data_IF_691845062518
#
_entry.id   IF_691845062518
#
_cell.length_a   1.000
_cell.length_b   1.000
_cell.length_c   1.000
_cell.angle_alpha   90.00
_cell.angle_beta   90.00
_cell.angle_gamma   90.00
#
_symmetry.space_group_name_H-M   'P 1'
#
loop_
_entity.id
_entity.type
_entity.pdbx_description
1 polymer ?
#
# COMPACT_ATOMS: atom_id res chain seq x y z
N UNK A 1 61.01 -20.12 41.66
CA UNK A 1 60.51 -21.16 41.28
C UNK A 1 58.99 -21.36 41.07
N UNK A 2 58.45 -21.33 39.94
CA UNK A 2 57.17 -21.01 39.31
C UNK A 2 56.09 -22.50 40.16
N UNK A 3 54.83 -22.63 40.25
CA UNK A 3 54.21 -23.20 39.93
C UNK A 3 52.78 -22.14 40.36
N UNK A 4 51.64 -22.83 39.15
CA UNK A 4 51.01 -22.32 38.17
C UNK A 4 49.37 -21.49 38.81
N UNK A 5 48.75 -20.54 38.63
CA UNK A 5 47.67 -20.83 39.10
C UNK A 5 46.25 -21.01 37.41
N UNK A 6 45.97 -22.27 37.82
CA UNK A 6 44.95 -22.47 36.95
C UNK A 6 43.74 -21.98 36.26
N UNK A 7 43.81 -20.63 35.57
CA UNK A 7 42.75 -20.06 35.53
C UNK A 7 41.66 -20.89 34.68
N UNK A 8 40.40 -21.36 35.16
CA UNK A 8 38.80 -21.89 34.48
C UNK A 8 38.27 -20.89 33.55
N UNK A 9 38.62 -20.40 32.06
CA UNK A 9 38.19 -20.52 31.11
C UNK A 9 36.73 -20.83 30.71
N UNK A 10 35.76 -20.65 30.59
CA UNK A 10 34.25 -21.01 30.43
C UNK A 10 34.47 -20.47 29.26
N UNK A 11 34.87 -20.98 28.03
CA UNK A 11 34.51 -20.74 26.71
C UNK A 11 33.24 -21.13 26.46
N UNK A 12 31.97 -20.12 26.22
CA UNK A 12 30.79 -20.59 25.30
C UNK A 12 31.05 -20.42 23.90
N UNK A 13 30.94 -21.54 23.66
CA UNK A 13 30.90 -21.51 21.72
C UNK A 13 29.49 -21.25 21.52
N UNK A 14 28.93 -20.23 20.63
CA UNK A 14 27.66 -20.37 20.08
C UNK A 14 27.93 -21.03 18.73
N UNK A 15 26.63 -21.76 18.48
CA UNK A 15 27.14 -22.62 17.07
C UNK A 15 25.80 -21.81 16.69
N UNK A 16 26.42 -21.49 15.30
CA UNK A 16 25.88 -21.17 14.31
C UNK A 16 25.09 -22.01 12.94
N UNK A 17 23.99 -22.40 13.28
CA UNK A 17 23.59 -23.41 12.27
C UNK A 17 23.75 -22.46 10.63
N UNK A 18 24.43 -22.84 9.91
CA UNK A 18 24.05 -22.73 8.36
C UNK A 18 23.54 -23.56 7.55
N UNK A 19 22.22 -23.48 7.31
CA UNK A 19 21.46 -24.74 6.52
C UNK A 19 21.81 -24.59 4.97
N UNK A 20 22.26 -25.21 4.48
CA UNK A 20 22.81 -25.54 2.90
C UNK A 20 21.49 -26.99 2.43
N UNK A 21 20.46 -27.09 2.09
CA UNK A 21 19.65 -27.90 1.39
C UNK A 21 20.16 -28.61 0.13
N UNK A 22 20.57 -29.70 0.62
CA UNK A 22 20.02 -31.31 -0.76
C UNK A 22 19.92 -32.25 0.00
N UNK A 23 19.32 -33.37 -0.64
CA UNK A 23 17.81 -33.46 -0.38
C UNK A 23 18.00 -35.38 0.51
N UNK A 24 17.35 -35.76 1.07
CA UNK A 24 16.60 -36.74 1.44
C UNK A 24 16.80 -37.99 0.57
N UNK A 25 16.80 -39.10 1.93
CA UNK A 25 15.76 -40.01 1.98
C UNK A 25 15.78 -40.59 3.29
N UNK A 26 14.01 -40.54 3.72
CA UNK A 26 13.14 -41.17 4.78
C UNK A 26 14.42 -41.57 6.25
N UNK A 27 14.33 -40.84 7.64
CA UNK A 27 12.90 -41.19 7.98
C UNK A 27 11.88 -42.13 8.12
N UNK A 28 11.99 -43.26 9.48
CA UNK A 28 11.71 -42.81 10.38
C UNK A 28 12.41 -43.33 11.90
N UNK A 29 13.84 -44.49 11.58
CA UNK A 29 14.10 -45.08 12.30
C UNK A 29 15.52 -44.30 13.26
N UNK A 30 15.95 -43.91 12.84
CA UNK A 30 16.89 -43.02 13.36
C UNK A 30 17.19 -41.64 14.44
N UNK A 31 16.07 -41.33 14.60
CA UNK A 31 15.61 -39.71 15.57
C UNK A 31 15.33 -40.78 17.09
N UNK A 32 14.93 -41.94 16.74
CA UNK A 32 14.79 -42.64 18.30
C UNK A 32 15.63 -42.59 19.27
N UNK A 33 16.87 -43.12 18.61
CA UNK A 33 18.57 -43.31 19.16
C UNK A 33 19.33 -42.07 19.60
N UNK A 34 19.42 -41.21 19.06
CA UNK A 34 19.75 -39.99 19.20
C UNK A 34 19.27 -39.49 20.28
N UNK A 35 17.73 -39.51 20.49
CA UNK A 35 17.22 -38.78 21.44
C UNK A 35 17.13 -39.13 22.98
N UNK A 36 17.40 -40.75 22.83
CA UNK A 36 17.86 -41.61 24.34
C UNK A 36 19.18 -41.03 24.27
N UNK A 37 19.78 -41.36 23.74
CA UNK A 37 21.53 -40.85 23.48
C UNK A 37 21.41 -39.41 24.73
N UNK A 38 20.97 -38.53 24.18
CA UNK A 38 20.86 -37.07 24.38
C UNK A 38 20.41 -36.91 25.94
N UNK A 39 19.05 -37.80 26.07
CA UNK A 39 18.65 -37.87 27.72
C UNK A 39 19.53 -38.56 29.15
N UNK A 40 20.62 -39.27 28.54
CA UNK A 40 21.12 -40.07 29.35
C UNK A 40 22.66 -39.54 29.43
N UNK A 41 23.34 -38.68 28.31
CA UNK A 41 24.46 -37.59 28.91
C UNK A 41 23.25 -36.11 29.35
N UNK A 42 22.33 -35.52 29.50
CA UNK A 42 21.78 -35.05 30.14
C UNK A 42 21.76 -35.27 31.41
N UNK A 43 21.20 -36.55 32.14
CA UNK A 43 21.10 -36.98 32.87
C UNK A 43 22.57 -37.24 33.85
N UNK A 44 23.66 -37.26 33.30
CA UNK A 44 24.91 -37.87 33.62
C UNK A 44 25.67 -36.22 34.18
N UNK A 45 25.49 -35.43 33.12
CA UNK A 45 25.74 -33.79 33.44
C UNK A 45 24.89 -33.80 34.94
N UNK A 46 23.81 -33.85 35.28
CA UNK A 46 22.55 -33.69 36.13
C UNK A 46 23.31 -34.14 37.36
N UNK A 47 23.75 -35.06 37.39
CA UNK A 47 24.62 -35.94 38.66
C UNK A 47 25.33 -35.43 39.02
N UNK A 48 26.64 -35.29 37.97
CA UNK A 48 27.76 -34.52 38.18
C UNK A 48 28.00 -32.95 38.70
N UNK A 49 26.86 -31.96 38.57
CA UNK A 49 26.44 -30.80 39.03
C UNK A 49 25.97 -31.11 40.35
N UNK A 50 25.23 -31.99 40.57
CA UNK A 50 24.52 -32.34 42.32
C UNK A 50 25.60 -32.86 42.99
N UNK A 51 26.58 -33.65 42.63
CA UNK A 51 27.74 -33.79 43.31
C UNK A 51 28.65 -32.82 43.63
N UNK A 52 28.78 -32.24 42.58
CA UNK A 52 29.50 -30.66 42.82
C UNK A 52 29.17 -29.44 43.90
N UNK A 53 27.64 -29.64 43.63
CA UNK A 53 27.17 -29.02 44.74
C UNK A 53 27.29 -29.69 46.05
N UNK A 54 27.36 -31.00 46.10
CA UNK A 54 27.20 -31.58 47.56
C UNK A 54 28.90 -31.43 47.92
N UNK A 55 29.96 -31.27 47.53
CA UNK A 55 31.29 -31.23 47.58
C UNK A 55 31.48 -30.07 47.74
N UNK A 56 31.12 -28.77 47.82
CA UNK A 56 30.87 -27.24 48.07
C UNK A 56 30.71 -27.46 49.34
N UNK A 57 31.00 -27.74 50.50
CA UNK A 57 31.22 -26.70 52.07
C UNK A 57 31.57 -25.95 51.66
N UNK A 58 30.43 -24.81 52.14
CA UNK A 58 30.74 -23.39 53.21
C UNK A 58 31.91 -22.58 52.65
N UNK A 59 31.70 -21.79 51.78
CA UNK A 59 32.48 -20.35 51.43
C UNK A 59 31.73 -19.50 52.50
N UNK A 60 32.25 -19.04 53.48
CA UNK A 60 32.45 -17.59 54.03
C UNK A 60 32.25 -16.55 52.92
N UNK A 61 31.15 -15.67 52.70
CA UNK A 61 31.39 -14.86 51.62
C UNK A 61 31.10 -13.31 53.00
N UNK A 62 33.08 -13.07 53.08
CA UNK A 62 33.28 -12.11 53.07
C UNK A 62 32.75 -11.09 52.29
N UNK A 63 32.41 -9.76 52.60
CA UNK A 63 31.73 -9.02 51.38
C UNK A 63 32.60 -7.62 51.25
N UNK A 64 33.93 -7.88 50.52
CA UNK A 64 33.91 -6.73 50.01
C UNK A 64 33.62 -5.83 48.70
N UNK A 65 32.84 -4.94 49.18
CA UNK A 65 32.21 -4.11 48.32
C UNK A 65 33.13 -2.96 47.67
N UNK A 66 33.96 -3.76 46.71
CA UNK A 66 34.80 -3.26 45.54
C UNK A 66 33.89 -2.37 44.50
N UNK A 67 33.34 -0.85 45.12
CA UNK A 67 33.09 -0.29 44.15
C UNK A 67 34.35 0.44 42.85
N UNK A 68 34.11 -0.72 41.92
CA UNK A 68 35.03 0.09 40.79
C UNK A 68 33.47 0.92 40.10
N UNK A 69 34.19 2.10 40.59
CA UNK A 69 33.78 3.31 38.84
C UNK A 69 33.30 2.86 37.74
N UNK A 70 32.36 1.78 37.45
CA UNK A 70 31.98 1.99 36.11
C UNK A 70 31.63 3.28 35.82
N UNK A 71 32.25 3.89 35.29
CA UNK A 71 32.67 5.18 34.38
C UNK A 71 31.71 4.46 33.55
N UNK A 72 30.90 4.27 33.29
CA UNK A 72 29.89 4.27 32.08
C UNK A 72 30.57 5.45 30.73
N UNK A 73 31.45 5.63 29.92
CA UNK A 73 31.75 6.37 29.24
C UNK A 73 30.37 6.40 28.48
N UNK A 74 30.00 7.48 28.85
CA UNK A 74 28.50 8.31 27.88
C UNK A 74 28.79 8.61 26.21
N UNK A 75 29.04 7.54 26.09
CA UNK A 75 29.98 7.60 24.17
C UNK A 75 28.29 7.54 23.34
N UNK A 76 27.26 7.58 23.90
CA UNK A 76 26.01 8.14 23.10
C UNK A 76 25.71 9.51 22.39
N UNK A 77 25.55 9.90 21.13
CA UNK A 77 25.59 11.11 21.10
C UNK A 77 24.28 11.63 21.57
N UNK A 78 24.25 12.88 22.04
CA UNK A 78 23.49 13.69 22.07
C UNK A 78 22.62 13.70 21.29
N UNK A 79 21.10 13.24 21.98
CA UNK A 79 19.22 13.11 20.78
C UNK A 79 19.52 14.59 19.71
N UNK A 80 20.20 15.47 20.36
CA UNK A 80 19.70 16.22 19.27
C UNK A 80 21.07 16.62 18.16
N UNK A 81 22.03 15.63 18.75
CA UNK A 81 23.25 16.02 17.79
C UNK A 81 22.93 14.96 16.91
N UNK A 82 22.03 13.76 16.97
CA UNK A 82 21.82 12.99 16.00
C UNK A 82 20.25 13.17 14.85
N UNK A 83 19.75 14.36 15.54
CA UNK A 83 19.12 14.70 14.47
C UNK A 83 19.89 15.93 14.01
N UNK A 84 20.63 16.21 14.39
CA UNK A 84 21.72 17.14 13.47
C UNK A 84 22.24 16.73 12.44
N UNK A 85 22.61 15.30 12.89
CA UNK A 85 23.32 14.37 11.64
C UNK A 85 22.84 13.86 10.81
N UNK A 86 21.40 13.72 11.42
CA UNK A 86 19.81 13.65 10.38
C UNK A 86 20.32 14.66 9.25
N UNK A 87 19.89 15.76 9.90
CA UNK A 87 19.46 17.19 9.25
C UNK A 87 21.08 17.54 8.22
N UNK A 88 22.03 17.07 8.55
CA UNK A 88 23.18 17.22 7.54
C UNK A 88 23.46 16.03 6.73
N UNK A 89 22.99 14.86 6.71
CA UNK A 89 22.95 13.76 5.39
C UNK A 89 22.88 14.37 4.11
N UNK A 90 23.89 14.05 3.64
CA UNK A 90 24.04 14.09 1.68
C UNK A 90 23.42 13.66 1.19
N UNK A 91 22.11 14.08 0.56
CA UNK A 91 21.20 13.13 0.07
C UNK A 91 21.42 12.61 -1.65
N UNK A 92 23.11 12.68 -1.94
CA UNK A 92 23.42 12.03 -3.35
C UNK A 92 24.62 10.90 -2.79
N UNK A 93 25.02 10.96 -1.28
CA UNK A 93 25.10 9.70 -1.23
C UNK A 93 24.76 8.41 -0.93
N UNK A 94 25.48 7.39 -1.12
CA UNK A 94 25.10 5.78 -1.28
C UNK A 94 25.27 5.27 0.18
N UNK A 95 25.49 6.12 0.60
CA UNK A 95 25.67 5.56 2.14
C UNK A 95 24.47 6.46 3.56
N UNK A 96 23.67 6.94 2.48
CA UNK A 96 22.60 8.31 3.38
C UNK A 96 21.51 6.99 3.45
N UNK A 97 20.93 6.82 3.35
CA UNK A 97 20.02 5.55 3.92
C UNK A 97 20.44 4.64 4.82
N UNK A 98 21.62 4.17 4.48
CA UNK A 98 22.02 3.42 5.97
C UNK A 98 22.72 4.16 6.75
N UNK A 99 22.82 5.64 6.82
CA UNK A 99 22.75 6.47 8.04
C UNK A 99 21.96 6.59 8.85
N UNK A 100 21.42 6.91 7.82
CA UNK A 100 19.68 7.94 8.22
C UNK A 100 19.18 6.28 9.31
N UNK A 101 18.74 5.08 8.52
CA UNK A 101 18.48 4.07 9.39
C UNK A 101 18.91 3.91 10.86
N UNK A 102 20.80 3.78 10.51
CA UNK A 102 21.36 3.98 11.64
C UNK A 102 20.90 5.14 13.15
N UNK A 103 20.53 5.95 12.44
CA UNK A 103 20.59 7.22 13.22
C UNK A 103 18.58 7.64 14.08
N UNK A 104 17.96 6.89 13.04
CA UNK A 104 16.48 6.35 13.30
C UNK A 104 16.69 5.94 14.41
N UNK A 105 17.15 4.80 14.08
CA UNK A 105 17.06 3.46 15.40
C UNK A 105 17.89 3.59 16.66
N UNK A 106 18.62 4.69 16.42
CA UNK A 106 19.58 5.53 17.85
C UNK A 106 18.40 5.80 18.52
N UNK A 107 17.51 6.86 17.51
CA UNK A 107 16.16 7.75 18.17
C UNK A 107 15.05 7.16 19.06
N UNK A 108 15.11 5.82 18.17
CA UNK A 108 14.06 4.63 19.11
C UNK A 108 14.75 4.47 20.23
N UNK A 109 15.79 3.75 20.04
CA UNK A 109 16.64 3.32 21.65
C UNK A 109 16.48 4.52 22.68
N UNK A 110 16.90 5.50 22.50
CA UNK A 110 15.83 6.99 23.41
C UNK A 110 14.86 6.42 23.85
N UNK A 111 13.99 6.59 22.81
CA UNK A 111 12.45 6.08 23.56
C UNK A 111 11.94 7.73 23.74
N UNK A 112 11.24 7.77 25.10
CA UNK A 112 10.77 9.28 25.36
C UNK A 112 11.56 10.59 25.17
N UNK A 113 12.69 9.89 25.53
CA UNK A 113 13.69 11.52 25.57
C UNK A 113 14.02 12.10 24.36
N UNK A 114 13.77 11.27 23.00
CA UNK A 114 13.62 11.93 21.83
C UNK A 114 12.77 12.79 21.47
N UNK A 115 11.71 12.58 22.23
CA UNK A 115 10.32 12.86 21.46
C UNK A 115 10.13 14.51 21.27
N UNK A 116 11.06 15.18 23.04
CA UNK A 116 11.03 16.85 22.50
C UNK A 116 11.78 17.41 21.73
N UNK A 117 13.06 16.66 21.17
CA UNK A 117 13.58 17.20 19.99
C UNK A 117 13.01 16.91 18.62
N UNK A 118 12.00 15.62 18.31
CA UNK A 118 11.21 15.72 17.11
C UNK A 118 10.42 16.43 17.29
N UNK A 119 10.03 17.14 17.96
CA UNK A 119 8.64 17.73 18.18
C UNK A 119 8.72 19.14 17.80
N UNK A 120 9.98 19.48 18.64
CA UNK A 120 10.61 20.58 17.96
C UNK A 120 10.81 21.25 16.46
N UNK A 121 11.08 19.96 16.05
CA UNK A 121 11.13 19.56 14.63
C UNK A 121 10.12 19.65 13.68
N UNK A 122 8.97 19.06 14.33
CA UNK A 122 8.36 18.88 13.31
C UNK A 122 7.06 19.71 13.47
N UNK A 123 6.94 20.54 14.38
CA UNK A 123 6.06 21.54 14.91
C UNK A 123 6.74 22.80 14.74
N UNK A 124 7.72 22.85 15.60
CA UNK A 124 8.32 24.49 16.09
C UNK A 124 8.93 25.19 15.36
N UNK A 125 10.31 24.10 14.53
CA UNK A 125 11.14 25.25 13.83
C UNK A 125 10.05 25.19 12.24
N UNK A 126 10.58 26.34 11.28
CA UNK A 126 10.67 26.44 9.93
C UNK A 126 11.51 25.18 8.89
N UNK A 127 11.95 24.28 9.69
CA UNK A 127 12.65 23.52 8.70
C UNK A 127 12.23 22.78 7.75
N UNK A 128 13.24 23.06 6.12
CA UNK A 128 12.61 22.31 5.04
C UNK A 128 12.75 21.37 4.95
N UNK A 129 11.96 20.44 4.73
CA UNK A 129 11.92 18.52 4.83
C UNK A 129 12.93 18.31 4.04
N UNK A 130 13.54 16.99 3.96
CA UNK A 130 14.43 16.70 3.26
C UNK A 130 14.19 15.63 2.70
N UNK A 131 13.92 15.32 1.17
CA UNK A 131 13.59 14.39 0.18
C UNK A 131 14.66 13.78 0.47
N UNK A 132 14.77 12.28 0.28
CA UNK A 132 15.52 11.33 0.01
C UNK A 132 15.42 10.74 -1.68
N UNK A 133 15.84 11.12 -2.68
CA UNK A 133 14.81 10.68 -3.80
C UNK A 133 15.49 9.52 -4.32
N UNK A 134 16.00 8.34 -3.27
CA UNK A 134 16.18 7.10 -3.92
C UNK A 134 15.13 6.25 -3.21
N UNK A 135 14.72 6.59 -2.25
CA UNK A 135 13.35 5.91 -1.58
C UNK A 135 12.49 6.60 -1.95
N UNK A 136 12.20 7.63 -2.74
CA UNK A 136 10.88 8.84 -3.50
C UNK A 136 11.03 7.67 -5.47
N UNK A 137 12.06 7.19 -5.18
CA UNK A 137 12.33 6.46 -6.67
C UNK A 137 11.73 5.38 -6.82
N UNK A 138 11.98 4.55 -5.23
CA UNK A 138 11.48 3.41 -4.84
C UNK A 138 10.00 3.34 -4.70
N UNK A 139 9.23 3.97 -4.02
CA UNK A 139 8.49 4.08 -3.51
C UNK A 139 7.45 4.39 -4.61
N UNK A 140 7.70 5.53 -5.67
CA UNK A 140 7.51 5.47 -6.95
C UNK A 140 7.27 3.92 -7.96
N UNK A 141 8.38 3.31 -8.01
CA UNK A 141 8.33 1.83 -8.51
C UNK A 141 7.33 1.05 -7.62
N UNK A 142 7.31 0.90 -6.49
CA UNK A 142 5.59 -0.28 -5.73
C UNK A 142 4.64 0.31 -6.03
N UNK A 143 4.28 1.69 -5.85
CA UNK A 143 2.75 2.04 -6.10
C UNK A 143 2.52 1.79 -8.07
N UNK A 144 3.54 2.09 -8.86
CA UNK A 144 3.26 1.72 -10.20
C UNK A 144 3.14 0.36 -10.50
N UNK A 145 3.88 -0.89 -8.95
CA UNK A 145 3.39 -1.99 -9.17
C UNK A 145 2.20 -2.57 -8.87
N UNK A 146 1.77 -1.61 -7.88
CA UNK A 146 0.45 -1.80 -6.84
C UNK A 146 -0.53 -1.62 -7.97
N UNK A 147 -0.26 -0.61 -8.34
CA UNK A 147 -1.41 -0.26 -10.01
C UNK A 147 -1.37 -1.41 -11.15
N UNK A 148 -0.25 -1.99 -10.90
CA UNK A 148 -0.30 -3.05 -12.24
C UNK A 148 -0.62 -4.25 -11.93
N UNK A 149 -1.15 -4.44 -10.65
CA UNK A 149 -1.30 -5.69 -9.86
C UNK A 149 -3.04 -5.61 -9.97
N UNK A 150 -3.26 -4.48 -9.93
CA UNK A 150 -4.67 -3.59 -9.31
C UNK A 150 -4.88 -4.06 -11.17
N UNK A 151 -4.43 -3.54 -12.38
CA UNK A 151 -4.70 -3.80 -13.67
C UNK A 151 -4.40 -4.82 -14.51
N UNK A 152 -3.88 -5.84 -13.86
CA UNK A 152 -4.03 -7.42 -14.01
C UNK A 152 -5.52 -7.98 -14.35
N UNK A 153 -6.40 -7.16 -13.32
CA UNK A 153 -7.38 -7.38 -12.76
C UNK A 153 -8.51 -6.34 -13.83
N UNK A 154 -8.05 -5.20 -13.76
CA UNK A 154 -8.74 -4.49 -14.83
C UNK A 154 -8.26 -3.72 -15.82
N UNK A 155 -7.66 -5.14 -16.93
CA UNK A 155 -7.32 -5.21 -18.20
C UNK A 155 -6.82 -3.57 -19.12
N UNK A 156 -6.17 -3.51 -19.37
CA UNK A 156 -5.55 -3.33 -20.77
C UNK A 156 -5.19 -2.02 -21.40
N UNK A 157 -6.36 -1.08 -20.74
CA UNK A 157 -6.75 0.66 -21.51
C UNK A 157 -5.78 1.56 -21.73
N UNK A 158 -4.57 2.18 -20.77
CA UNK A 158 -3.94 2.85 -21.42
C UNK A 158 -2.53 2.86 -22.37
N UNK A 159 -2.79 1.55 -22.77
CA UNK A 159 -1.28 1.02 -24.05
C UNK A 159 -1.95 1.77 -25.28
N UNK A 160 -3.44 1.94 -25.56
CA UNK A 160 -3.85 2.17 -26.76
C UNK A 160 -4.38 3.37 -27.42
N UNK A 161 -4.77 4.26 -25.91
CA UNK A 161 -5.21 5.50 -26.59
C UNK A 161 -4.77 6.43 -26.58
N UNK A 162 -3.41 6.26 -27.10
CA UNK A 162 -2.05 7.09 -27.39
C UNK A 162 -1.93 7.54 -25.82
N UNK A 163 -0.17 7.65 -25.94
CA UNK A 163 0.04 8.58 -24.83
C UNK A 163 -0.40 10.10 -25.73
N UNK A 164 -0.70 10.87 -24.91
CA UNK A 164 -1.02 12.81 -25.54
C UNK A 164 0.86 12.69 -25.59
N UNK A 165 0.29 12.95 -27.51
CA UNK A 165 1.51 13.93 -27.74
C UNK A 165 1.85 14.98 -27.14
N UNK A 166 3.12 14.94 -26.56
CA UNK A 166 4.11 16.07 -25.45
C UNK A 166 3.62 17.12 -25.96
N UNK A 167 2.31 17.92 -26.09
CA UNK A 167 2.24 19.59 -25.93
C UNK A 167 2.88 20.41 -25.35
N UNK A 168 4.98 20.64 -25.48
CA UNK A 168 4.90 21.60 -24.58
C UNK A 168 4.36 22.82 -23.86
N UNK A 169 4.18 22.77 -22.56
CA UNK A 169 3.42 23.78 -22.35
C UNK A 169 2.31 23.01 -21.14
N UNK A 170 1.38 22.46 -21.49
CA UNK A 170 0.12 22.02 -20.76
C UNK A 170 0.63 21.23 -19.20
N UNK A 171 0.36 21.77 -17.97
CA UNK A 171 1.05 21.38 -16.89
C UNK A 171 0.10 20.30 -16.29
N UNK A 172 0.75 19.19 -15.85
CA UNK A 172 0.39 18.21 -15.72
C UNK A 172 -1.06 18.27 -14.61
N UNK A 173 -2.09 18.55 -14.67
CA UNK A 173 -3.18 19.45 -13.72
C UNK A 173 -3.12 17.58 -12.65
N UNK A 174 -3.02 18.49 -11.58
CA UNK A 174 -3.79 17.17 -10.20
C UNK A 174 -4.74 17.14 -10.29
N UNK A 175 -5.52 16.25 -10.53
CA UNK A 175 -7.41 15.99 -10.67
C UNK A 175 -7.53 15.86 -12.09
N UNK A 176 -6.23 15.63 -13.18
CA UNK A 176 -6.58 14.76 -14.35
C UNK A 176 -7.58 13.67 -14.70
N UNK A 177 -8.17 13.82 -15.76
CA UNK A 177 -9.37 12.69 -16.00
C UNK A 177 -8.51 11.04 -15.48
N UNK A 178 -7.09 11.25 -16.32
CA UNK A 178 -5.94 9.84 -16.28
C UNK A 178 -5.89 9.58 -14.54
N UNK A 179 -6.05 10.31 -13.44
CA UNK A 179 -6.10 9.99 -11.96
C UNK A 179 -7.17 8.35 -11.26
N UNK A 180 -8.60 8.40 -12.56
CA UNK A 180 -9.82 7.81 -11.91
C UNK A 180 -8.78 6.25 -12.37
N UNK A 181 -8.23 6.14 -13.74
CA UNK A 181 -7.46 5.12 -13.93
C UNK A 181 -6.01 4.45 -13.13
N UNK A 182 -5.97 5.44 -11.78
CA UNK A 182 -4.59 5.06 -11.28
C UNK A 182 -5.14 4.74 -10.15
N UNK A 183 -4.77 3.42 -9.08
CA UNK A 183 -5.14 3.46 -7.77
C UNK A 183 -4.71 4.63 -7.13
N UNK A 184 -5.20 4.86 -5.96
CA UNK A 184 -5.02 5.73 -5.00
C UNK A 184 -3.24 5.32 -4.76
N UNK A 185 -2.24 6.52 -4.06
CA UNK A 185 -1.05 6.38 -3.82
C UNK A 185 -1.27 5.72 -1.71
N UNK A 186 -0.29 4.53 -2.04
CA UNK A 186 -0.28 4.00 -0.63
C UNK A 186 1.13 4.32 0.12
N UNK A 187 0.97 5.27 1.36
CA UNK A 187 1.63 5.38 2.18
C UNK A 187 2.62 3.94 2.39
N UNK A 188 4.10 3.93 2.74
CA UNK A 188 4.73 2.46 2.88
C UNK A 188 5.80 2.44 4.05
N UNK A 189 4.80 1.74 4.96
CA UNK A 189 5.67 2.32 6.57
C UNK A 189 6.77 1.38 6.74
N UNK A 190 7.09 0.01 5.33
CA UNK A 190 7.81 -0.62 5.61
C UNK A 190 8.75 -0.92 4.42
N UNK A 191 8.99 0.79 3.94
CA UNK A 191 10.12 0.72 3.24
C UNK A 191 10.53 1.87 3.49
N UNK A 192 11.81 2.43 3.54
CA UNK A 192 12.75 3.45 3.52
C UNK A 192 12.00 5.18 2.99
N UNK A 193 11.85 5.52 4.00
CA UNK A 193 11.24 6.75 4.42
C UNK A 193 11.97 7.43 3.55
N UNK A 194 10.22 8.42 2.51
CA UNK A 194 11.08 9.61 1.30
C UNK A 194 11.46 11.06 1.90
N UNK A 195 10.77 11.10 2.73
CA UNK A 195 11.63 12.17 3.68
C UNK A 195 11.95 12.78 4.87
N UNK A 196 12.00 13.22 5.51
CA UNK A 196 13.08 13.04 6.84
C UNK A 196 11.94 13.36 7.70
N UNK A 197 10.85 14.14 7.55
CA UNK A 197 9.64 14.22 8.28
C UNK A 197 8.77 13.25 8.58
N UNK A 198 9.16 12.00 7.64
CA UNK A 198 8.27 10.85 7.38
C UNK A 198 8.83 10.09 8.27
N UNK A 199 10.32 10.18 8.11
CA UNK A 199 11.35 9.17 8.97
C UNK A 199 11.01 9.23 10.39
N UNK A 200 10.80 10.58 10.92
CA UNK A 200 10.76 11.14 12.30
C UNK A 200 9.36 10.74 12.44
N UNK A 201 7.86 10.67 11.80
CA UNK A 201 6.84 9.90 12.32
C UNK A 201 6.92 8.76 12.57
N UNK A 202 7.33 7.82 11.72
CA UNK A 202 8.01 6.88 11.80
C UNK A 202 8.70 6.21 13.26
N UNK A 203 9.70 6.85 13.86
CA UNK A 203 10.15 6.77 14.67
C UNK A 203 9.04 7.32 16.50
N UNK A 204 8.50 8.16 16.09
CA UNK A 204 7.58 8.09 16.99
C UNK A 204 6.70 6.96 17.21
N UNK A 205 6.36 6.89 15.90
CA UNK A 205 5.20 5.40 16.13
C UNK A 205 6.41 4.37 16.39
N UNK A 206 7.09 3.97 16.45
CA UNK A 206 7.96 2.94 16.49
C UNK A 206 8.44 3.05 18.59
N UNK A 207 8.07 4.10 18.90
CA UNK A 207 8.45 4.73 20.12
C UNK A 207 7.13 3.92 20.86
N UNK A 208 6.58 4.83 19.99
CA UNK A 208 4.68 3.94 20.95
C UNK A 208 4.11 4.31 22.24
N UNK A 209 4.80 5.17 22.91
CA UNK A 209 4.72 4.99 24.03
C UNK A 209 2.95 6.62 24.30
N UNK A 210 2.14 6.65 25.17
CA UNK A 210 1.21 7.84 24.96
C UNK A 210 1.84 9.44 24.93
N UNK A 211 2.99 8.95 25.19
CA UNK A 211 3.92 10.97 24.45
C UNK A 211 3.94 10.67 23.28
N UNK A 212 4.64 9.71 22.77
CA UNK A 212 4.59 9.99 21.35
C UNK A 212 3.15 10.04 20.58
N UNK A 213 2.07 8.79 21.02
CA UNK A 213 0.67 8.89 20.43
C UNK A 213 0.45 10.62 20.54
N UNK A 214 0.61 11.54 21.56
CA UNK A 214 0.38 12.53 21.63
C UNK A 214 0.80 13.71 21.01
N UNK A 215 2.07 13.51 20.53
CA UNK A 215 3.10 14.07 19.51
C UNK A 215 2.45 13.72 18.22
N UNK A 216 2.40 12.96 17.83
CA UNK A 216 1.22 12.58 16.55
C UNK A 216 0.46 12.71 16.12
N UNK A 217 -0.59 13.07 17.29
CA UNK A 217 -1.65 13.96 17.69
C UNK A 217 -1.72 15.60 16.90
N UNK A 218 -0.35 16.07 17.96
CA UNK A 218 -0.17 17.37 17.80
C UNK A 218 0.09 17.84 16.07
N UNK A 219 0.76 16.92 15.56
CA UNK A 219 1.70 16.79 14.45
C UNK A 219 0.51 16.65 13.51
N UNK A 220 -0.48 16.12 13.95
CA UNK A 220 -1.91 15.56 12.76
C UNK A 220 -2.94 17.08 12.79
N UNK A 221 -3.00 18.14 14.28
CA UNK A 221 -3.47 19.41 13.95
C UNK A 221 -2.95 20.02 13.31
N UNK A 222 -1.30 20.35 13.17
CA UNK A 222 -0.39 21.41 12.13
C UNK A 222 -0.27 20.80 11.27
N UNK A 223 -0.27 19.45 10.87
CA UNK A 223 0.56 19.47 8.97
C UNK A 223 -0.28 19.96 8.31
N UNK A 224 0.00 20.64 6.92
CA UNK A 224 -0.85 21.03 5.85
C UNK A 224 -0.77 19.49 4.86
N UNK A 225 0.35 18.91 5.12
CA UNK A 225 0.82 17.70 3.64
C UNK A 225 -0.07 16.34 4.12
N UNK A 226 -1.07 16.34 2.97
CA UNK A 226 -1.37 15.30 2.83
C UNK A 226 -0.65 13.98 2.67
N UNK A 227 0.27 13.40 2.69
CA UNK A 227 1.08 12.93 2.85
C UNK A 227 1.24 12.31 4.05
N UNK A 228 1.62 13.50 4.78
CA UNK A 228 1.59 13.09 6.62
C UNK A 228 -0.15 12.53 6.69
N UNK A 229 -0.82 13.51 6.60
CA UNK A 229 -1.93 12.90 7.23
C UNK A 229 -1.96 11.50 6.97
N UNK A 230 -1.85 10.85 5.92
CA UNK A 230 -1.83 9.16 5.67
C UNK A 230 -0.76 8.36 6.25
N UNK A 231 0.52 8.98 6.49
CA UNK A 231 1.64 8.34 7.39
C UNK A 231 0.99 8.68 8.91
N UNK A 232 0.15 9.77 9.49
CA UNK A 232 -0.23 9.60 10.67
C UNK A 232 -1.41 8.40 10.85
N UNK A 233 -2.28 8.46 9.73
CA UNK A 233 -3.45 7.46 9.72
C UNK A 233 -2.59 6.15 10.16
N UNK A 234 -1.89 6.23 9.40
CA UNK A 234 -1.34 4.29 9.84
C UNK A 234 -0.54 4.17 11.18
N UNK A 235 0.23 5.45 11.05
CA UNK A 235 1.14 5.45 13.02
C UNK A 235 -0.43 5.32 13.99
N UNK A 236 -0.97 6.25 14.18
CA UNK A 236 -2.07 6.14 15.05
C UNK A 236 -3.04 4.82 15.02
N UNK A 237 -3.49 4.50 13.93
CA UNK A 237 -4.23 2.96 14.34
C UNK A 237 -3.54 2.13 14.52
N UNK A 238 -1.67 2.07 14.44
CA UNK A 238 -1.20 1.17 14.78
C UNK A 238 -0.79 1.28 16.27
N UNK A 239 -0.63 2.67 16.81
CA UNK A 239 -0.61 2.50 18.52
C UNK A 239 -1.83 2.82 19.16
N UNK A 240 -3.19 2.91 18.70
CA UNK A 240 -4.45 3.25 18.86
C UNK A 240 -5.29 2.97 18.52
N UNK A 241 -5.53 1.97 17.79
CA UNK A 241 -6.43 1.35 16.59
C UNK A 241 -7.89 2.04 17.13
N UNK A 242 -8.37 2.67 16.45
CA UNK A 242 -9.73 2.84 16.14
C UNK A 242 -9.86 4.55 16.67
N UNK A 243 -9.01 4.78 17.92
CA UNK A 243 -9.08 5.85 19.20
C UNK A 243 -9.51 7.44 17.88
N UNK A 244 -8.08 7.49 17.10
CA UNK A 244 -8.33 8.68 16.67
C UNK A 244 -8.84 8.62 15.55
N UNK A 245 -9.50 7.92 14.83
CA UNK A 245 -10.15 7.90 13.48
C UNK A 245 -10.86 9.07 13.26
N UNK A 246 -11.77 9.89 14.19
CA UNK A 246 -12.56 10.79 13.92
C UNK A 246 -11.74 11.78 13.55
N UNK A 247 -10.46 11.84 14.41
CA UNK A 247 -9.38 13.50 13.95
C UNK A 247 -9.18 13.61 12.82
N UNK A 248 -8.56 12.11 12.22
CA UNK A 248 -7.90 12.24 11.36
C UNK A 248 -9.06 12.16 9.70
N UNK A 249 -9.75 11.69 10.26
CA UNK A 249 -10.60 12.16 8.87
C UNK A 249 -11.42 13.82 9.07
N UNK A 250 -11.59 14.06 10.32
CA UNK A 250 -11.83 15.59 10.15
C UNK A 250 -10.85 16.05 9.55
N UNK A 251 -9.23 16.20 9.94
CA UNK A 251 -8.34 16.46 9.51
C UNK A 251 -8.10 16.64 7.71
N UNK A 252 -8.59 15.17 7.34
CA UNK A 252 -8.48 14.69 5.99
C UNK A 252 -9.53 15.80 5.43
N UNK A 253 -10.93 16.27 5.40
CA UNK A 253 -11.93 16.91 5.01
C UNK A 253 -11.35 17.97 5.25
N UNK A 254 -10.66 18.88 6.07
CA UNK A 254 -10.46 20.12 6.66
C UNK A 254 -9.42 20.16 5.40
N UNK A 255 -8.43 19.89 4.74
CA UNK A 255 -6.97 19.39 4.09
C UNK A 255 -7.67 19.47 2.37
N UNK A 256 -8.84 18.89 2.28
CA UNK A 256 -9.27 18.41 1.13
C UNK A 256 -10.07 19.74 0.28
N UNK A 257 -10.86 20.45 1.31
CA UNK A 257 -11.61 21.48 0.91
C UNK A 257 -10.67 22.83 1.01
N UNK A 258 -9.61 22.59 1.44
CA UNK A 258 -8.40 24.00 1.53
C UNK A 258 -7.21 23.46 -0.17
N UNK A 259 -7.26 22.35 -0.22
CA UNK A 259 -6.46 22.47 -1.52
C UNK A 259 -6.79 22.61 -2.85
N UNK A 260 -6.37 23.57 -3.26
CA UNK A 260 -7.28 23.69 -4.91
C UNK A 260 -7.26 22.34 -5.42
N UNK A 261 -8.16 22.36 -6.42
CA UNK A 261 -8.57 21.40 -7.37
C UNK A 261 -7.45 21.86 -8.58
N UNK A 262 -7.24 22.94 -8.43
CA UNK A 262 -5.97 23.17 -9.96
C UNK A 262 -4.63 23.70 -9.52
N UNK A 263 -4.31 22.55 -8.88
CA UNK A 263 -2.64 22.99 -9.00
C UNK A 263 -1.76 22.42 -10.27
N UNK A 264 -2.35 22.91 -11.06
CA UNK A 264 -1.19 23.03 -12.26
C UNK A 264 0.35 23.29 -12.04
N UNK A 265 1.03 23.68 -10.95
CA UNK A 265 1.90 24.34 -10.18
C UNK A 265 2.42 23.33 -9.65
N UNK A 266 3.59 22.53 -10.34
CA UNK A 266 4.47 22.08 -9.53
C UNK A 266 4.72 22.65 -8.11
N UNK A 267 4.46 22.04 -6.53
CA UNK A 267 5.19 22.43 -5.62
C UNK A 267 6.58 21.70 -6.19
N UNK A 268 7.42 22.66 -5.95
CA UNK A 268 9.04 22.21 -5.76
C UNK A 268 9.34 21.00 -5.12
N UNK A 269 7.96 20.55 -4.10
CA UNK A 269 8.52 19.29 -3.37
C UNK A 269 7.52 18.21 -4.09
N UNK A 270 8.56 17.58 -4.67
CA UNK A 270 7.96 15.98 -5.75
C UNK A 270 6.79 15.27 -4.67
N UNK A 271 6.38 15.57 -4.00
CA UNK A 271 5.59 14.64 -2.58
C UNK A 271 4.28 15.40 -2.28
N UNK A 272 4.16 16.65 -2.55
CA UNK A 272 3.15 17.79 -2.14
C UNK A 272 2.02 17.39 -3.46
N UNK A 273 2.41 16.84 -4.74
CA UNK A 273 1.15 16.81 -6.28
C UNK A 273 0.37 15.58 -5.71
N UNK A 274 1.03 14.49 -4.82
CA UNK A 274 0.13 13.66 -4.87
C UNK A 274 -1.12 13.70 -3.25
N UNK A 275 -0.58 15.11 -2.80
CA UNK A 275 -1.56 14.95 -1.33
C UNK A 275 -2.75 14.67 -1.44
N UNK A 276 -3.61 15.29 -2.57
CA UNK A 276 -5.13 15.28 -2.58
C UNK A 276 -5.62 13.11 -2.78
N UNK A 277 -4.74 12.74 -3.67
CA UNK A 277 -4.86 11.41 -3.43
C UNK A 277 -4.17 10.71 -2.89
N UNK A 278 -3.67 10.81 -1.85
CA UNK A 278 -3.80 10.39 -0.20
C UNK A 278 -4.82 10.52 0.90
N UNK A 279 -5.43 11.97 0.45
CA UNK A 279 -6.49 12.43 1.68
C UNK A 279 -7.63 11.11 0.95
N UNK A 280 -7.74 11.30 -0.67
CA UNK A 280 -8.97 10.48 -0.92
C UNK A 280 -8.72 9.14 -0.57
N UNK A 281 -7.85 8.38 -0.89
CA UNK A 281 -7.17 7.25 -0.08
C UNK A 281 -8.09 7.52 1.57
N UNK A 282 -7.80 7.71 1.96
CA UNK A 282 -7.99 8.04 3.78
C UNK A 282 -9.33 7.82 3.77
N UNK A 283 -10.04 8.70 2.94
CA UNK A 283 -11.47 8.32 2.90
C UNK A 283 -12.56 7.13 1.95
N UNK A 284 -11.64 6.75 1.01
CA UNK A 284 -11.96 5.63 0.63
C UNK A 284 -11.76 4.35 1.39
N UNK A 285 -10.31 4.11 1.99
CA UNK A 285 -10.61 2.98 3.19
C UNK A 285 -11.10 3.18 4.25
N UNK A 286 -11.94 3.95 5.09
CA UNK A 286 -12.82 4.30 5.98
C UNK A 286 -14.15 4.34 5.26
N UNK A 287 -14.50 4.24 4.16
CA UNK A 287 -15.72 4.76 3.61
C UNK A 287 -16.52 6.48 3.68
N UNK A 288 -16.12 7.31 4.34
CA UNK A 288 -16.06 8.30 4.73
C UNK A 288 -17.27 8.74 3.73
N UNK A 289 -18.48 8.96 4.16
CA UNK A 289 -19.06 9.78 3.08
C UNK A 289 -19.53 11.62 3.46
N UNK A 290 -19.02 12.08 3.87
CA UNK A 290 -18.97 13.44 4.23
C UNK A 290 -18.46 14.14 3.31
N UNK A 291 -17.37 13.62 2.65
CA UNK A 291 -17.28 14.40 1.37
C UNK A 291 -17.96 14.23 0.05
N UNK A 292 -19.07 13.53 0.29
CA UNK A 292 -19.33 13.57 -1.27
C UNK A 292 -20.06 14.53 -1.84
N UNK A 293 -20.95 15.68 -1.07
CA UNK A 293 -21.38 15.93 -2.18
C UNK A 293 -20.32 17.25 -2.58
N UNK A 294 -18.81 17.76 -1.60
CA UNK A 294 -17.80 18.61 -2.00
C UNK A 294 -17.60 17.62 -3.67
N UNK A 295 -17.57 16.28 -3.47
CA UNK A 295 -16.98 15.93 -4.96
C UNK A 295 -17.46 15.54 -5.90
N UNK A 296 -19.05 15.55 -5.51
CA UNK A 296 -19.88 15.85 -6.71
C UNK A 296 -20.10 17.09 -7.46
N UNK A 297 -19.69 17.94 -6.36
CA UNK A 297 -19.31 19.45 -7.12
C UNK A 297 -18.32 19.97 -7.51
N UNK A 298 -17.20 19.07 -7.76
CA UNK A 298 -15.61 19.18 -8.05
C UNK A 298 -15.64 18.38 -9.73
N UNK A 299 -16.53 17.65 -9.75
CA UNK A 299 -16.43 16.40 -10.48
C UNK A 299 -16.66 16.56 -12.02
N UNK A 300 -17.30 17.42 -12.02
CA UNK A 300 -17.08 18.60 -13.92
C UNK A 300 -16.56 19.75 -13.74
N UNK A 301 -15.69 19.83 -14.21
CA UNK A 301 -15.34 21.72 -13.93
C UNK A 301 -16.16 22.21 -14.92
N UNK A 302 -15.67 23.78 -14.98
CA UNK A 302 -16.17 24.45 -15.62
C UNK A 302 -16.34 24.62 -17.16
N UNK A 303 -14.96 24.18 -17.29
CA UNK A 303 -14.06 24.14 -18.66
C UNK A 303 -14.54 22.20 -19.14
N UNK A 304 -15.42 21.42 -18.65
CA UNK A 304 -15.43 20.40 -19.08
C UNK A 304 -14.95 19.21 -18.78
N UNK A 305 -14.00 19.69 -17.88
CA UNK A 305 -12.44 18.50 -17.53
C UNK A 305 -13.45 17.84 -16.34
N UNK A 306 -12.84 16.56 -16.26
CA UNK A 306 -13.25 16.01 -15.38
C UNK A 306 -12.20 15.58 -14.28
N UNK A 307 -12.82 15.38 -12.98
CA UNK A 307 -12.04 15.54 -12.00
C UNK A 307 -11.84 13.22 -11.34
N UNK A 308 -10.79 12.81 -12.10
CA UNK A 308 -10.63 11.65 -12.04
C UNK A 308 -10.43 11.04 -10.43
N UNK A 309 -9.90 11.92 -9.06
CA UNK A 309 -9.89 11.18 -8.33
C UNK A 309 -11.12 11.52 -7.61
N UNK A 310 -12.32 12.44 -7.42
CA UNK A 310 -13.18 12.35 -7.07
C UNK A 310 -14.32 11.02 -7.54
N UNK A 311 -14.33 11.38 -8.81
CA UNK A 311 -14.98 9.96 -10.11
C UNK A 311 -14.64 8.39 -8.98
N UNK A 312 -13.10 8.39 -8.68
CA UNK A 312 -12.94 7.17 -7.88
C UNK A 312 -13.37 7.00 -7.02
N UNK A 313 -13.25 8.13 -5.83
CA UNK A 313 -13.80 8.45 -4.95
C UNK A 313 -15.84 7.87 -4.42
N UNK A 314 -16.34 8.35 -5.23
CA UNK A 314 -17.73 8.27 -5.14
C UNK A 314 -17.83 7.18 -5.96
N UNK A 315 -17.56 6.77 -6.83
CA UNK A 315 -17.62 5.18 -7.54
C UNK A 315 -17.23 4.06 -5.98
N UNK A 316 -15.95 3.95 -5.40
CA UNK A 316 -15.68 3.21 -4.55
C UNK A 316 -16.93 3.58 -2.68
N UNK A 317 -16.87 4.69 -2.69
CA UNK A 317 -17.97 4.72 -1.52
C UNK A 317 -19.12 5.24 -1.17
N UNK A 318 -20.32 5.35 -2.67
CA UNK A 318 -21.04 5.68 -2.88
C UNK A 318 -21.41 3.69 -3.55
N UNK A 319 -20.84 2.46 -3.84
CA UNK A 319 -21.00 1.59 -4.74
C UNK A 319 -22.25 1.66 -5.51
N UNK A 320 -22.96 0.95 -5.54
CA UNK A 320 -24.35 0.88 -6.73
C UNK A 320 -25.16 2.59 -6.91
N UNK A 321 -25.11 3.16 -5.66
CA UNK A 321 -25.58 4.26 -5.18
C UNK A 321 -25.23 5.41 -6.37
N UNK A 322 -24.00 5.37 -6.79
CA UNK A 322 -23.41 6.09 -7.77
C UNK A 322 -24.13 6.39 -8.78
N UNK A 323 -24.63 4.98 -9.47
CA UNK A 323 -25.25 4.57 -10.80
C UNK A 323 -25.61 6.09 -11.63
N UNK A 324 -26.66 6.53 -10.69
CA UNK A 324 -28.25 7.76 -11.24
C UNK A 324 -26.79 8.50 -11.38
N UNK A 325 -26.19 9.09 -10.77
CA UNK A 325 -25.03 10.22 -10.81
C UNK A 325 -24.14 9.48 -12.67
N UNK A 326 -23.90 9.09 -12.70
CA UNK A 326 -23.00 8.25 -13.69
C UNK A 326 -23.44 8.34 -14.77
N UNK A 327 -25.33 8.02 -14.49
CA UNK A 327 -25.77 8.11 -16.06
C UNK A 327 -26.68 9.03 -16.94
N UNK A 328 -26.42 10.77 -15.01
CA UNK A 328 -26.69 11.72 -15.86
C UNK A 328 -24.91 12.48 -17.00
N UNK A 329 -24.08 11.95 -16.46
CA UNK A 329 -22.78 12.33 -17.13
C UNK A 329 -22.29 11.19 -18.56
N UNK A 330 -23.08 10.49 -18.48
CA UNK A 330 -22.84 9.62 -19.77
C UNK A 330 -23.35 10.95 -20.98
N UNK A 331 -24.70 11.11 -20.24
CA UNK A 331 -25.56 12.52 -20.99
C UNK A 331 -25.31 13.72 -20.63
N UNK A 332 -23.94 13.89 -20.44
CA UNK A 332 -23.77 15.55 -20.30
C UNK A 332 -22.61 15.90 -21.54
N UNK A 333 -23.01 17.01 -21.95
CA UNK A 333 -23.23 17.29 -23.90
C UNK A 333 -21.54 18.06 -23.36
N UNK A 334 -21.31 18.74 -21.60
CA UNK A 334 -20.19 19.59 -21.27
C UNK A 334 -18.73 18.78 -21.51
N UNK A 335 -19.42 17.60 -21.10
CA UNK A 335 -17.58 16.13 -21.16
C UNK A 335 -17.54 15.70 -22.95
N UNK A 336 -16.85 17.29 -23.44
CA UNK A 336 -16.22 16.15 -24.57
C UNK A 336 -15.11 15.67 -24.74
N UNK A 337 -14.07 15.85 -23.59
CA UNK A 337 -13.22 15.03 -23.57
C UNK A 337 -13.45 13.20 -23.52
N UNK A 338 -12.57 12.56 -24.60
CA UNK A 338 -13.00 10.96 -24.80
C UNK A 338 -12.31 10.17 -23.64
N UNK A 339 -11.29 10.94 -23.05
CA UNK A 339 -10.96 10.20 -21.87
C UNK A 339 -11.60 10.54 -20.73
N UNK A 340 -12.26 11.21 -20.66
CA UNK A 340 -13.91 11.64 -19.76
C UNK A 340 -14.89 10.82 -19.72
N UNK A 341 -15.17 11.00 -21.11
CA UNK A 341 -16.44 10.27 -21.32
C UNK A 341 -15.98 8.36 -21.50
N UNK A 342 -14.61 8.24 -21.30
CA UNK A 342 -14.49 6.76 -21.03
C UNK A 342 -14.46 6.46 -19.93
N UNK A 343 -13.78 7.28 -18.83
CA UNK A 343 -13.85 7.12 -17.19
C UNK A 343 -14.97 7.01 -16.86
N UNK A 344 -16.16 7.90 -17.46
CA UNK A 344 -17.20 7.63 -16.80
C UNK A 344 -18.07 6.34 -17.23
N UNK A 345 -17.91 5.95 -18.50
CA UNK A 345 -18.72 4.81 -18.80
C UNK A 345 -18.08 3.50 -18.00
N UNK A 346 -16.42 3.57 -17.47
CA UNK A 346 -16.33 2.35 -17.34
C UNK A 346 -16.45 2.46 -16.02
N UNK A 347 -16.51 3.64 -15.19
CA UNK A 347 -17.13 3.81 -13.65
C UNK A 347 -18.48 2.95 -13.69
N UNK A 348 -19.13 3.56 -14.38
CA UNK A 348 -20.75 3.07 -14.65
C UNK A 348 -20.62 1.45 -14.90
N UNK A 349 -19.86 0.74 -15.52
CA UNK A 349 -19.48 -0.64 -15.68
C UNK A 349 -19.37 -1.61 -15.01
N UNK A 350 -18.48 -0.79 -13.53
CA UNK A 350 -18.32 -1.62 -12.41
C UNK A 350 -19.96 -2.21 -12.00
N UNK A 351 -20.62 -1.77 -12.25
CA UNK A 351 -22.20 -2.47 -11.63
C UNK A 351 -22.89 -3.21 -12.73
N UNK A 352 -22.57 -3.72 -13.71
CA UNK A 352 -23.14 -4.59 -14.64
C UNK A 352 -23.78 -5.79 -13.81
N UNK A 353 -24.03 -6.72 -14.19
CA UNK A 353 -25.29 -7.61 -13.63
C UNK A 353 -26.17 -7.10 -12.12
N UNK A 354 -25.71 -5.99 -11.84
CA UNK A 354 -26.05 -5.53 -10.19
C UNK A 354 -27.13 -4.30 -10.41
N UNK A 355 -27.16 -3.64 -11.65
CA UNK A 355 -27.69 -2.54 -11.76
C UNK A 355 -28.35 -2.49 -12.94
N UNK A 356 -29.63 -2.18 -13.35
CA UNK A 356 -30.25 -1.90 -14.95
C UNK A 356 -29.63 -0.57 -16.12
N UNK A 357 -29.34 0.54 -15.47
CA UNK A 357 -29.15 0.96 -16.25
C UNK A 357 -27.35 0.63 -16.74
N UNK A 358 -26.68 0.00 -15.61
CA UNK A 358 -25.31 -0.45 -16.04
C UNK A 358 -25.36 -1.55 -16.90
N UNK A 359 -26.53 -2.24 -16.78
CA UNK A 359 -26.73 -3.09 -18.44
C UNK A 359 -27.12 -3.02 -19.13
N UNK A 360 -27.99 -2.36 -19.15
CA UNK A 360 -28.39 -1.34 -20.50
C UNK A 360 -27.13 -0.23 -20.93
N UNK A 361 -26.21 0.45 -20.26
CA UNK A 361 -25.00 0.84 -21.18
C UNK A 361 -24.21 -0.25 -21.41
N UNK A 362 -24.01 -1.40 -20.95
CA UNK A 362 -23.35 -2.45 -21.68
C UNK A 362 -23.57 -3.64 -22.91
N UNK A 363 -25.14 -3.19 -23.05
CA UNK A 363 -25.49 -3.58 -24.44
C UNK A 363 -25.36 -2.56 -25.04
N UNK A 364 -25.33 -1.58 -24.75
CA UNK A 364 -25.66 -0.20 -25.76
C UNK A 364 -23.85 0.03 -26.34
N UNK A 365 -22.97 -0.72 -25.21
CA UNK A 365 -21.58 -0.79 -25.68
C UNK A 365 -21.05 -1.59 -26.76
N UNK A 366 -21.92 -2.83 -26.16
CA UNK A 366 -21.47 -4.07 -27.15
C UNK A 366 -21.93 -3.98 -28.71
N UNK A 367 -22.90 -3.18 -28.50
CA UNK A 367 -23.45 -2.72 -30.26
C UNK A 367 -22.96 -1.97 -30.51
N UNK A 368 -22.28 -0.79 -30.07
CA UNK A 368 -21.79 0.78 -30.75
C UNK A 368 -20.29 -0.50 -31.17
N UNK A 369 -19.81 -1.35 -30.70
CA UNK A 369 -18.49 -1.51 -30.58
C UNK A 369 -18.67 -2.59 -31.92
N UNK A 370 -20.20 -3.37 -32.30
CA UNK A 370 -20.14 -4.91 -33.40
C UNK A 370 -20.33 -3.59 -34.71
N UNK A 371 -21.04 -2.69 -34.37
CA UNK A 371 -21.24 -1.79 -35.68
C UNK A 371 -19.98 -1.28 -35.77
N UNK A 372 -19.41 -0.41 -35.53
CA UNK A 372 -17.78 0.44 -35.60
C UNK A 372 -17.00 -0.90 -36.75
N UNK A 373 -17.27 -1.71 -36.88
CA UNK A 373 -16.33 -3.21 -37.28
C UNK A 373 -16.77 -3.62 -38.49
N UNK A 374 -17.24 -2.58 -39.84
CA UNK A 374 -18.18 -3.10 -40.70
C UNK A 374 -17.43 -4.28 -41.52
N UNK A 375 -17.82 -5.27 -41.92
CA UNK A 375 -17.07 -6.01 -42.97
C UNK A 375 -16.30 -7.23 -42.88
N UNK A 376 -15.46 -7.32 -42.04
CA UNK A 376 -14.46 -8.32 -41.63
C UNK A 376 -14.13 -8.41 -40.25
N UNK A 377 -12.88 -9.34 -39.92
CA UNK A 377 -12.28 -9.97 -39.07
C UNK A 377 -12.62 -9.28 -37.71
N UNK A 378 -12.97 -9.71 -36.33
CA UNK A 378 -13.69 -9.25 -35.29
C UNK A 378 -12.47 -8.84 -34.79
N UNK A 379 -12.48 -7.07 -34.52
CA UNK A 379 -11.65 -6.41 -33.76
C UNK A 379 -11.98 -6.23 -31.95
N UNK A 380 -10.70 -6.85 -31.15
CA UNK A 380 -10.79 -6.70 -29.89
C UNK A 380 -10.87 -4.93 -29.20
N UNK A 381 -10.48 -4.25 -30.06
CA UNK A 381 -9.94 -2.56 -30.01
C UNK A 381 -11.85 -2.29 -29.19
N UNK A 382 -12.58 -1.82 -30.37
CA UNK A 382 -13.85 -1.38 -29.63
C UNK A 382 -14.92 -2.09 -28.61
N UNK A 383 -14.13 -3.23 -28.76
CA UNK A 383 -15.44 -4.61 -27.75
C UNK A 383 -14.48 -4.51 -26.30
N UNK A 384 -13.00 -3.58 -26.12
CA UNK A 384 -12.76 -3.68 -25.08
C UNK A 384 -12.95 -3.41 -23.53
N UNK A 385 -14.21 -2.22 -23.77
CA UNK A 385 -14.57 -1.53 -22.81
C UNK A 385 -15.55 -2.75 -22.19
N UNK A 386 -16.85 -3.08 -23.02
CA UNK A 386 -17.36 -3.80 -22.49
C UNK A 386 -17.32 -5.40 -22.35
N UNK A 387 -16.21 -5.76 -23.00
CA UNK A 387 -15.41 -6.91 -23.25
C UNK A 387 -14.78 -7.47 -21.33
N UNK A 388 -13.81 -6.56 -20.58
CA UNK A 388 -13.23 -6.14 -19.87
C UNK A 388 -14.29 -6.22 -18.29
N UNK A 389 -15.13 -5.29 -18.70
CA UNK A 389 -15.85 -5.14 -17.36
C UNK A 389 -16.98 -6.83 -17.00
N UNK A 390 -16.95 -7.46 -17.81
CA UNK A 390 -17.31 -8.85 -17.83
C UNK A 390 -16.93 -9.49 -16.65
N UNK A 391 -15.77 -9.66 -16.67
CA UNK A 391 -14.48 -10.30 -15.85
C UNK A 391 -14.26 -9.35 -15.05
N UNK A 392 -14.91 -8.24 -14.52
CA UNK A 392 -13.97 -7.46 -13.45
C UNK A 392 -14.35 -7.67 -12.09
N UNK A 393 -13.24 -7.56 -11.22
CA UNK A 393 -13.53 -8.63 -9.81
C UNK A 393 -14.33 -9.79 -10.22
N UNK A 394 -14.16 -10.40 -11.39
CA UNK A 394 -15.17 -11.94 -10.83
C UNK A 394 -14.68 -13.24 -9.68
N UNK A 395 -13.43 -12.77 -9.50
CA UNK A 395 -13.08 -13.92 -8.40
C UNK A 395 -13.36 -13.72 -7.16
N UNK A 396 -14.13 -12.43 -6.74
CA UNK A 396 -15.00 -11.78 -5.58
C UNK A 396 -16.76 -11.79 -5.83
N UNK A 397 -17.29 -12.13 -6.82
CA UNK A 397 -18.60 -11.35 -7.38
C UNK A 397 -19.05 -12.61 -6.15
N UNK A 398 -20.48 -12.53 -6.07
CA UNK A 398 -21.56 -13.08 -5.81
C UNK A 398 -21.85 -14.07 -7.34
N UNK A 399 -22.14 -15.26 -6.73
CA UNK A 399 -22.60 -15.96 -8.30
C UNK A 399 -23.79 -15.43 -8.55
N UNK A 400 -24.68 -14.72 -8.60
CA UNK A 400 -25.86 -14.21 -8.88
C UNK A 400 -25.43 -12.82 -9.87
N UNK A 401 -24.43 -12.39 -9.06
CA UNK A 401 -23.77 -11.45 -10.27
C UNK A 401 -23.09 -11.99 -11.17
N UNK A 402 -22.42 -13.02 -11.01
CA UNK A 402 -21.47 -13.84 -12.27
C UNK A 402 -22.76 -14.07 -13.04
N UNK A 403 -24.01 -14.93 -13.22
CA UNK A 403 -24.61 -15.16 -14.12
C UNK A 403 -25.96 -14.40 -14.18
N UNK A 404 -25.65 -13.19 -13.82
CA UNK A 404 -26.35 -12.31 -14.33
C UNK A 404 -25.43 -11.33 -15.42
N UNK A 405 -24.55 -11.28 -15.56
CA UNK A 405 -23.38 -11.09 -16.30
C UNK A 405 -23.52 -12.04 -17.86
N UNK A 406 -23.33 -13.66 -16.99
CA UNK A 406 -23.26 -14.37 -18.49
C UNK A 406 -24.57 -14.41 -19.30
N UNK A 407 -25.90 -13.99 -18.49
CA UNK A 407 -27.11 -13.63 -18.50
C UNK A 407 -27.18 -12.72 -20.00
N UNK A 408 -26.57 -11.16 -19.81
CA UNK A 408 -26.32 -9.82 -20.54
C UNK A 408 -25.39 -9.98 -21.60
N UNK A 409 -24.01 -11.04 -21.17
CA UNK A 409 -23.54 -11.35 -22.51
C UNK A 409 -24.18 -12.19 -23.80
N UNK A 410 -24.89 -12.79 -22.60
CA UNK A 410 -25.82 -14.04 -23.48
C UNK A 410 -26.99 -13.27 -24.85
N UNK A 411 -27.73 -12.43 -24.28
CA UNK A 411 -28.41 -11.00 -24.92
C UNK A 411 -27.33 -10.36 -25.34
N UNK A 412 -26.68 -9.64 -25.88
CA UNK A 412 -25.63 -8.94 -26.47
C UNK A 412 -24.99 -9.74 -27.57
N UNK A 413 -24.92 -11.28 -27.55
CA UNK A 413 -23.97 -11.80 -28.53
C UNK A 413 -25.76 -11.81 -29.93
N UNK A 414 -26.72 -12.45 -29.08
CA UNK A 414 -27.78 -13.29 -29.78
C UNK A 414 -27.98 -12.74 -31.73
N UNK A 415 -27.86 -11.01 -31.33
CA UNK A 415 -27.93 -10.56 -32.31
C UNK A 415 -27.00 -10.59 -33.37
N UNK A 416 -25.85 -11.35 -33.34
CA UNK A 416 -24.47 -11.04 -33.86
C UNK A 416 -24.79 -12.38 -34.91
N UNK A 417 -25.06 -11.90 -36.36
CA UNK A 417 -24.83 -13.05 -37.56
C UNK A 417 -23.86 -13.45 -38.40
N UNK A 418 -22.71 -12.51 -37.78
CA UNK A 418 -21.10 -12.25 -38.39
C UNK A 418 -20.42 -13.55 -38.06
N UNK A 419 -20.38 -14.56 -38.85
CA UNK A 419 -19.51 -15.93 -38.23
C UNK A 419 -18.18 -15.81 -37.10
N UNK A 420 -17.06 -15.05 -37.88
CA UNK A 420 -15.74 -14.56 -36.96
C UNK A 420 -16.30 -13.62 -35.65
N UNK A 421 -17.50 -13.16 -35.60
CA UNK A 421 -17.60 -11.83 -34.34
C UNK A 421 -18.28 -13.40 -33.42
N UNK A 422 -18.96 -14.31 -34.10
CA UNK A 422 -19.78 -15.56 -33.26
C UNK A 422 -18.79 -16.50 -32.50
N UNK A 423 -17.89 -16.74 -33.81
CA UNK A 423 -16.47 -17.49 -32.92
C UNK A 423 -15.68 -16.49 -31.63
N UNK A 424 -15.95 -15.63 -32.13
CA UNK A 424 -14.65 -14.71 -30.92
C UNK A 424 -16.20 -14.36 -29.26
N UNK A 425 -16.83 -14.13 -30.31
CA UNK A 425 -17.43 -13.97 -28.52
C UNK A 425 -18.13 -15.35 -28.19
N UNK A 426 -17.95 -16.95 -28.68
CA UNK A 426 -18.41 -17.51 -28.37
C UNK A 426 -16.70 -18.22 -27.38
N UNK A 427 -15.90 -17.84 -27.75
CA UNK A 427 -14.54 -18.02 -26.52
C UNK A 427 -14.60 -17.34 -24.97
N UNK A 428 -15.49 -15.79 -25.41
CA UNK A 428 -15.98 -15.40 -24.04
C UNK A 428 -16.70 -15.78 -23.52
N UNK A 429 -17.94 -16.87 -24.30
CA UNK A 429 -18.97 -17.24 -23.45
C UNK A 429 -18.30 -18.36 -22.42
N UNK A 430 -17.30 -19.43 -23.29
CA UNK A 430 -16.59 -20.37 -22.48
C UNK A 430 -16.08 -20.43 -21.29
N UNK A 431 -15.78 -18.47 -20.75
CA UNK A 431 -14.93 -18.45 -19.70
C UNK A 431 -15.94 -18.63 -18.47
N UNK A 432 -17.09 -17.71 -18.64
CA UNK A 432 -18.00 -18.02 -17.85
C UNK A 432 -18.65 -19.24 -17.22
N UNK A 433 -18.87 -20.42 -18.12
CA UNK A 433 -18.64 -21.81 -17.97
C UNK A 433 -17.97 -22.69 -16.76
N UNK A 434 -16.12 -22.19 -17.23
CA UNK A 434 -15.44 -22.20 -16.27
C UNK A 434 -15.51 -22.04 -14.84
N UNK A 435 -15.91 -20.52 -15.15
CA UNK A 435 -16.27 -19.77 -13.79
C UNK A 435 -17.04 -20.22 -12.94
N UNK A 436 -18.51 -21.13 -12.97
CA UNK A 436 -19.46 -21.60 -12.67
C UNK A 436 -19.40 -23.07 -12.23
N UNK A 437 -18.61 -23.32 -12.86
CA UNK A 437 -18.18 -25.00 -12.89
C UNK A 437 -17.22 -25.23 -13.20
N UNK A 438 -15.80 -24.78 -11.90
CA UNK A 438 -14.85 -25.44 -11.56
C UNK A 438 -14.21 -26.42 -11.50
N UNK A 439 -14.48 -27.38 -12.41
CA UNK A 439 -14.33 -28.77 -12.69
C UNK A 439 -15.54 -29.78 -13.72
N UNK A 440 -16.04 -28.94 -14.55
CA UNK A 440 -16.72 -29.15 -15.85
C UNK A 440 -15.91 -29.85 -16.81
N UNK A 441 -16.00 -31.49 -16.97
CA UNK A 441 -15.36 -31.59 -18.03
C UNK A 441 -14.72 -30.82 -19.52
N UNK A 442 -13.40 -30.79 -19.26
CA UNK A 442 -13.14 -30.29 -20.85
C UNK A 442 -12.95 -31.70 -21.79
N UNK A 443 -14.19 -31.89 -21.85
CA UNK A 443 -14.37 -32.94 -23.20
C UNK A 443 -14.12 -31.59 -24.30
N UNK A 444 -12.41 -31.56 -24.58
CA UNK A 444 -12.31 -30.94 -25.93
C UNK A 444 -11.76 -32.65 -26.66
N UNK A 445 -13.41 -32.78 -27.32
CA UNK A 445 -12.83 -34.07 -28.31
C UNK A 445 -11.41 -33.95 -29.44
N UNK A 446 -10.68 -35.18 -29.40
CA UNK A 446 -9.36 -34.99 -30.30
C UNK A 446 -9.46 -34.40 -31.43
#
# INVERSE_FOLDING_TARGET
MKKFYVIVAVSLFGVILMLTLKPTPTRDNAEAGENEALRNQLAAAQREVKIAKSQAGRVEIIETRVEVPVEVSDSSLPVQAILDLLIELDPGSERTERRAVFYFESLIDFGDDALPVIRKFLIDDDFQDKEFPRAIKANKKTNKKANQADKKTNSGVAGKLGKPSREEGKPKSAGSTWAYFRGFPKPNFDAFPPTLRIGLLEVATNIGTEKAETLLLDTLGSTDRGIEVAYLEIALQRIAPGKHLEQILERTLELLAQLPVESGEESTASLNHQARGYLFAILVKHKDMRFVENAKAMLVRTDGSLDGLALSYLRQVLGVGVVSLLESLVNDDRITDDVARYAIRDAMLHYIGQNAAADQLFLDSVQEGLEKQEGEKFNWGPMKLPLTALFREIRGAPEEVIRSRQELFDRARKPVTNPDHIQALGNVAGRFDFLLSPGGDTGRGK
#
